data_IF_945582243730
#
_entry.id   IF_945582243730
#
_cell.length_a   1.000
_cell.length_b   1.000
_cell.length_c   1.000
_cell.angle_alpha   90.00
_cell.angle_beta   90.00
_cell.angle_gamma   90.00
#
_symmetry.space_group_name_H-M   'P 1'
#
loop_
_entity.id
_entity.type
_entity.pdbx_description
1 polymer ?
#
# COMPACT_ATOMS: atom_id res chain seq x y z
N UNK A 1 -2.13 -7.89 23.72
CA UNK A 1 -1.35 -7.37 22.51
C UNK A 1 -1.86 -6.47 21.26
N UNK A 2 -1.81 -5.76 20.91
CA UNK A 2 -2.54 -4.78 20.37
C UNK A 2 -1.89 -5.38 18.85
N UNK A 3 -2.78 -5.25 18.40
CA UNK A 3 -2.80 -5.08 16.48
C UNK A 3 -2.26 -3.83 15.91
N UNK A 4 -2.76 -2.98 16.90
CA UNK A 4 -2.49 -1.46 16.21
C UNK A 4 -1.16 -0.90 16.32
N UNK A 5 -1.07 -0.12 15.66
CA UNK A 5 0.26 0.67 15.69
C UNK A 5 0.41 1.43 17.29
N UNK A 6 1.46 1.89 17.93
CA UNK A 6 1.96 1.63 18.88
C UNK A 6 3.37 2.85 19.19
N UNK A 7 3.32 4.11 19.30
CA UNK A 7 4.19 4.47 19.14
C UNK A 7 5.09 4.58 20.39
N UNK A 8 5.20 4.01 21.27
CA UNK A 8 6.03 3.18 22.32
C UNK A 8 6.69 2.07 21.99
N UNK A 9 6.13 1.23 21.21
CA UNK A 9 6.83 -0.15 20.91
C UNK A 9 7.63 0.19 19.25
N UNK A 10 6.64 0.43 18.65
CA UNK A 10 7.07 0.45 16.81
C UNK A 10 7.90 1.59 16.96
N UNK A 11 8.53 2.60 17.72
CA UNK A 11 8.88 4.13 17.41
C UNK A 11 8.25 4.84 16.81
N UNK A 12 7.98 6.24 16.76
CA UNK A 12 7.84 7.42 16.05
C UNK A 12 7.45 7.62 14.57
N UNK A 13 6.27 7.49 14.13
CA UNK A 13 6.24 7.99 12.91
C UNK A 13 6.80 9.31 12.51
N UNK A 14 7.06 9.52 11.37
CA UNK A 14 7.80 10.54 10.63
C UNK A 14 6.56 11.94 10.93
N UNK A 15 6.34 12.94 10.69
CA UNK A 15 5.91 14.60 10.76
C UNK A 15 5.98 14.08 8.94
N UNK A 16 4.62 14.11 8.85
CA UNK A 16 4.65 13.64 6.98
C UNK A 16 3.34 14.90 6.75
N UNK A 17 3.42 15.85 6.17
CA UNK A 17 2.80 16.55 5.13
C UNK A 17 1.91 15.70 3.90
N UNK A 18 0.46 15.40 4.07
CA UNK A 18 -0.04 14.51 3.33
C UNK A 18 0.14 15.24 2.05
N UNK A 19 -0.18 16.33 2.04
CA UNK A 19 -0.30 17.12 0.75
C UNK A 19 1.24 17.19 -0.22
N UNK A 20 2.39 17.70 0.29
CA UNK A 20 3.99 17.36 0.26
C UNK A 20 3.74 16.00 -0.49
N UNK A 21 3.82 14.59 -0.20
CA UNK A 21 3.49 13.80 -0.13
C UNK A 21 2.74 13.06 -1.83
N UNK A 22 1.55 13.48 -1.34
CA UNK A 22 0.73 13.62 -2.91
C UNK A 22 1.44 14.33 -4.26
N UNK A 23 1.75 15.82 -3.83
CA UNK A 23 2.57 16.07 -4.97
C UNK A 23 3.35 15.80 -5.54
N UNK A 24 4.24 15.18 -4.76
CA UNK A 24 5.68 14.40 -4.61
C UNK A 24 5.40 13.05 -5.88
N UNK A 25 4.18 12.63 -5.46
CA UNK A 25 4.32 11.38 -6.22
C UNK A 25 3.63 11.33 -7.24
N UNK A 26 2.56 12.50 -7.25
CA UNK A 26 2.18 13.19 -8.61
C UNK A 26 3.02 13.62 -9.84
N UNK A 27 4.24 14.14 -8.91
CA UNK A 27 5.38 14.38 -9.90
C UNK A 27 6.21 13.72 -10.70
N UNK A 28 6.57 12.47 -9.31
CA UNK A 28 7.80 11.35 -9.90
C UNK A 28 7.12 10.45 -10.12
N UNK A 29 5.52 10.02 -10.84
CA UNK A 29 5.79 8.82 -10.53
C UNK A 29 3.68 9.50 -11.53
N UNK A 30 4.17 9.54 -12.86
CA UNK A 30 3.15 10.11 -13.91
C UNK A 30 1.94 8.69 -14.25
N UNK A 31 0.90 9.23 -14.23
CA UNK A 31 -0.33 8.54 -14.15
C UNK A 31 -0.50 7.63 -13.09
N UNK A 32 0.43 7.52 -12.31
CA UNK A 32 -0.31 6.54 -11.07
C UNK A 32 -1.75 7.23 -10.53
N UNK A 33 -2.68 6.07 -10.17
CA UNK A 33 -3.73 6.40 -9.67
C UNK A 33 -3.44 6.82 -8.09
N UNK A 34 -3.62 7.87 -7.32
CA UNK A 34 -3.31 7.83 -5.57
C UNK A 34 -4.82 8.50 -5.41
N UNK A 35 -5.64 7.41 -4.53
CA UNK A 35 -6.67 7.87 -4.12
C UNK A 35 -6.15 8.43 -2.70
N UNK A 36 -7.09 10.21 -2.24
CA UNK A 36 -6.52 10.78 -1.15
C UNK A 36 -7.72 10.82 -0.60
N UNK A 37 -9.11 11.70 -1.39
CA UNK A 37 -10.66 11.68 -0.38
C UNK A 37 -10.47 10.81 0.72
N UNK A 38 -11.46 11.43 1.53
CA UNK A 38 -11.64 10.30 2.54
C UNK A 38 -12.70 9.49 2.03
N UNK A 39 -13.74 9.54 1.13
CA UNK A 39 -14.99 8.91 0.55
C UNK A 39 -13.48 7.27 -0.30
N UNK A 40 -12.55 7.87 -0.66
CA UNK A 40 -11.98 6.87 -1.42
C UNK A 40 -10.70 6.10 -0.65
N UNK A 41 -10.07 6.48 0.66
CA UNK A 41 -9.24 6.03 1.61
C UNK A 41 -10.18 4.95 2.48
N UNK A 42 -11.55 5.08 2.84
CA UNK A 42 -12.41 4.68 3.93
C UNK A 42 -12.71 3.00 3.81
N UNK A 43 -12.48 2.68 2.65
CA UNK A 43 -12.51 1.53 1.57
C UNK A 43 -11.39 0.49 2.32
N UNK A 44 -10.48 0.93 2.65
CA UNK A 44 -9.15 0.79 3.12
C UNK A 44 -8.76 0.86 4.27
N UNK A 45 -9.37 1.38 5.01
CA UNK A 45 -8.96 1.37 6.74
C UNK A 45 -8.62 0.06 7.23
N UNK A 46 -9.46 -1.17 7.31
CA UNK A 46 -8.80 -2.46 7.62
C UNK A 46 -8.55 -3.55 6.35
N UNK A 47 -8.04 -3.92 7.10
CA UNK A 47 -7.83 -5.95 6.35
C UNK A 47 -9.06 -6.50 6.43
N UNK A 48 -9.07 -7.82 6.87
CA UNK A 48 -9.95 -8.96 6.91
C UNK A 48 -10.15 -9.21 8.26
N UNK A 49 -9.36 -8.50 8.73
CA UNK A 49 -9.54 -7.87 11.04
C UNK A 49 -10.28 -6.80 11.09
N UNK A 50 -11.51 -6.85 10.61
CA UNK A 50 -12.41 -6.02 10.50
C UNK A 50 -12.54 -4.88 11.95
N UNK A 51 -12.34 -5.72 12.95
CA UNK A 51 -12.49 -4.72 14.36
C UNK A 51 -11.59 -3.82 14.76
N UNK A 52 -10.20 -4.13 13.47
CA UNK A 52 -9.55 -2.71 13.93
C UNK A 52 -9.43 -2.08 12.50
N UNK A 53 -8.80 -0.41 12.84
CA UNK A 53 -9.44 0.34 11.35
C UNK A 53 -8.27 1.63 11.52
N UNK A 54 -7.64 2.00 10.43
CA UNK A 54 -6.85 2.69 10.76
C UNK A 54 -6.99 3.39 9.22
N UNK A 55 -7.10 4.81 9.02
CA UNK A 55 -7.12 5.33 7.55
C UNK A 55 -5.70 5.82 7.14
N UNK A 56 -5.32 5.51 5.93
CA UNK A 56 -4.06 5.26 5.42
C UNK A 56 -3.86 6.91 4.90
N UNK A 57 -2.44 7.33 4.94
CA UNK A 57 -2.54 8.91 4.36
C UNK A 57 -2.97 9.02 3.14
N UNK A 58 -2.57 8.07 2.22
CA UNK A 58 -2.23 7.87 0.52
C UNK A 58 -2.85 6.51 0.49
N UNK A 59 -3.92 6.23 -0.46
CA UNK A 59 -4.26 4.78 -0.84
C UNK A 59 -3.31 4.56 -2.84
N UNK A 60 -2.30 4.20 -3.02
CA UNK A 60 -1.81 3.62 -3.94
C UNK A 60 -2.05 2.87 -5.11
N UNK A 61 -2.35 2.69 -6.36
CA UNK A 61 -2.70 1.80 -7.26
C UNK A 61 -1.69 1.46 -8.45
N UNK A 62 -0.71 1.16 -8.46
CA UNK A 62 0.41 1.00 -9.60
C UNK A 62 -0.32 -0.41 -10.52
N UNK A 63 0.16 -0.33 -11.89
CA UNK A 63 0.20 -1.26 -12.82
C UNK A 63 1.35 -1.79 -13.78
N UNK A 64 2.15 -0.89 -13.02
CA UNK A 64 3.72 -1.51 -13.77
C UNK A 64 4.89 -1.50 -12.52
N UNK A 65 5.81 -1.96 -13.02
CA UNK A 65 6.97 -2.14 -11.96
C UNK A 65 7.77 -1.00 -11.98
N UNK A 66 7.81 0.24 -13.04
CA UNK A 66 8.56 1.25 -12.55
C UNK A 66 7.55 2.11 -11.59
N UNK A 67 6.37 1.81 -11.18
CA UNK A 67 5.61 2.68 -10.59
C UNK A 67 5.93 2.33 -9.58
N UNK A 68 6.16 1.07 -9.06
CA UNK A 68 6.20 0.26 -7.69
C UNK A 68 7.64 1.06 -7.21
N UNK A 69 8.64 1.14 -8.11
CA UNK A 69 10.10 1.44 -7.81
C UNK A 69 10.22 2.93 -7.50
N UNK A 70 9.32 3.62 -8.15
CA UNK A 70 9.28 5.16 -8.04
C UNK A 70 8.53 5.30 -6.64
N UNK A 71 7.37 5.11 -6.42
CA UNK A 71 6.60 5.13 -5.47
C UNK A 71 7.31 4.56 -3.82
N UNK A 72 8.25 3.46 -3.88
CA UNK A 72 8.91 3.28 -2.99
C UNK A 72 10.29 3.78 -2.78
N UNK A 73 11.11 4.54 -3.73
CA UNK A 73 12.08 5.63 -3.57
C UNK A 73 11.37 6.91 -3.31
N UNK A 74 10.14 7.49 -4.08
CA UNK A 74 9.73 8.50 -3.22
C UNK A 74 9.65 8.52 -1.60
N UNK A 75 9.05 7.57 -0.77
CA UNK A 75 8.36 7.44 0.19
C UNK A 75 9.50 7.19 0.90
N UNK A 76 10.85 6.26 0.15
CA UNK A 76 11.93 5.98 1.78
C UNK A 76 12.48 7.40 1.93
N UNK A 77 12.71 8.35 0.59
CA UNK A 77 13.32 9.70 0.55
C UNK A 77 12.34 11.18 1.51
N UNK A 78 11.12 10.45 1.06
CA UNK A 78 10.69 11.59 2.36
C UNK A 78 10.19 10.40 3.70
N UNK A 79 10.79 9.17 4.18
CA UNK A 79 10.77 8.89 5.15
C UNK A 79 9.31 8.17 5.24
N UNK A 80 8.38 8.59 4.44
CA UNK A 80 6.86 7.61 4.71
C UNK A 80 7.12 6.28 4.50
N UNK A 81 6.06 5.74 5.97
CA UNK A 81 6.07 4.00 5.42
C UNK A 81 5.19 4.11 4.85
N UNK A 82 5.08 2.19 4.49
CA UNK A 82 4.85 1.54 3.53
C UNK A 82 4.25 0.24 3.62
N UNK A 83 2.90 0.32 3.49
CA UNK A 83 2.02 -0.86 3.81
C UNK A 83 2.13 -1.66 2.66
N UNK A 84 2.30 -2.95 2.12
CA UNK A 84 1.80 -3.54 0.81
C UNK A 84 0.70 -4.22 1.47
N UNK A 85 -0.63 -3.87 0.26
CA UNK A 85 -1.83 -5.07 0.13
C UNK A 85 -2.02 -5.62 -1.09
N UNK A 86 -2.56 -6.62 -0.92
CA UNK A 86 -3.11 -7.54 -1.73
C UNK A 86 -4.95 -7.06 -2.03
N UNK A 87 -5.60 -8.30 -1.73
CA UNK A 87 -6.86 -8.36 -1.65
C UNK A 87 -7.37 -7.85 -0.35
N UNK A 88 -6.63 -7.27 0.72
CA UNK A 88 -6.75 -7.25 2.32
C UNK A 88 -7.75 -8.53 2.85
N UNK A 89 -7.43 -9.36 2.84
CA UNK A 89 -8.30 -10.15 3.19
C UNK A 89 -7.84 -10.99 4.43
N UNK A 90 -6.15 -10.78 4.69
CA UNK A 90 -5.96 -11.26 6.21
C UNK A 90 -6.71 -10.98 7.16
N UNK A 91 -6.21 -12.01 8.16
CA UNK A 91 -6.83 -12.04 9.81
C UNK A 91 -5.89 -11.70 11.14
N UNK A 92 -4.44 -11.34 10.60
CA UNK A 92 -3.49 -11.29 11.62
C UNK A 92 -3.29 -9.32 11.21
N UNK A 93 -4.17 -8.63 10.81
CA UNK A 93 -3.46 -7.24 10.21
C UNK A 93 -2.35 -6.77 9.79
N UNK A 94 -1.71 -8.04 9.25
CA UNK A 94 -0.39 -7.53 8.47
C UNK A 94 -0.50 -6.70 7.27
N UNK A 95 -2.27 -6.08 6.78
CA UNK A 95 -2.06 -5.37 5.85
C UNK A 95 -2.88 -4.30 6.29
N UNK A 96 -3.14 -4.11 7.74
CA UNK A 96 -3.91 -3.05 8.39
C UNK A 96 -2.89 -1.70 8.00
N UNK A 97 -3.41 -0.87 7.39
CA UNK A 97 -2.39 0.57 7.37
C UNK A 97 -1.75 1.57 8.34
N UNK A 98 -1.05 2.29 8.22
CA UNK A 98 -0.83 3.62 9.46
C UNK A 98 -1.19 4.23 8.69
N UNK A 99 -1.38 5.41 10.23
CA UNK A 99 -2.38 6.96 9.65
C UNK A 99 -1.37 7.76 9.05
N UNK A 100 -0.18 7.73 8.67
CA UNK A 100 0.94 8.26 8.29
C UNK A 100 2.16 7.82 6.96
N UNK A 101 0.90 6.08 6.92
CA UNK A 101 1.99 5.29 6.06
C UNK A 101 0.93 5.70 4.40
N UNK A 102 1.73 5.37 3.64
CA UNK A 102 1.31 5.16 2.37
C UNK A 102 0.94 3.26 1.94
N UNK A 103 -0.44 3.49 1.24
CA UNK A 103 -0.98 2.07 1.31
C UNK A 103 -0.74 1.80 -0.27
N UNK A 104 0.10 0.84 -0.31
CA UNK A 104 0.90 0.15 -1.56
C UNK A 104 -0.28 -1.10 -2.46
N UNK A 105 -0.93 -0.65 -3.11
CA UNK A 105 -2.07 -1.95 -3.22
C UNK A 105 -2.09 -2.56 -4.64
N UNK A 106 -1.85 -3.82 -4.35
CA UNK A 106 -1.13 -4.12 -5.68
C UNK A 106 -2.59 -5.19 -6.62
N UNK A 107 -3.56 -4.61 -6.28
CA UNK A 107 -5.04 -5.31 -7.18
C UNK A 107 -4.43 -5.05 -8.73
N UNK A 108 -4.21 -4.26 -9.21
CA UNK A 108 -4.12 -3.93 -10.42
C UNK A 108 -3.14 -4.90 -11.35
N UNK A 109 -2.26 -5.15 -10.48
CA UNK A 109 -0.95 -6.50 -10.98
C UNK A 109 -1.74 -7.83 -10.92
N UNK A 110 -2.45 -8.09 -12.45
CA UNK A 110 -3.71 -9.20 -12.49
C UNK A 110 -3.07 -9.83 -13.79
N UNK A 111 -1.84 -10.09 -14.27
CA UNK A 111 -1.76 -11.21 -14.86
C UNK A 111 -1.14 -12.10 -14.91
N UNK A 112 -1.60 -13.27 -15.28
CA UNK A 112 -0.79 -14.64 -15.67
C UNK A 112 0.84 -14.34 -17.12
N UNK A 113 1.94 -14.41 -16.45
CA UNK A 113 2.97 -14.12 -16.96
C UNK A 113 3.50 -15.51 -17.51
N UNK A 114 3.06 -16.52 -16.75
CA UNK A 114 3.88 -17.89 -18.04
C UNK A 114 2.65 -19.07 -16.91
N UNK A 115 2.57 -19.81 -17.56
CA UNK A 115 2.07 -21.51 -17.31
C UNK A 115 3.00 -22.85 -17.90
N UNK A 116 3.13 -23.15 -16.88
CA UNK A 116 3.64 -24.14 -16.93
C UNK A 116 3.45 -25.61 -16.54
N UNK A 117 2.55 -26.57 -17.72
CA UNK A 117 1.53 -27.45 -16.90
C UNK A 117 2.00 -29.00 -16.83
N UNK A 118 3.54 -29.18 -17.55
CA UNK A 118 4.03 -29.68 -17.06
C UNK A 118 5.18 -30.14 -15.88
N UNK A 119 5.42 -28.73 -15.79
CA UNK A 119 6.22 -28.52 -14.84
C UNK A 119 5.57 -28.21 -13.66
N UNK A 120 4.81 -28.13 -13.85
CA UNK A 120 3.42 -27.66 -12.54
C UNK A 120 3.78 -26.53 -11.83
N UNK A 121 4.46 -25.46 -12.74
CA UNK A 121 4.26 -24.03 -12.38
C UNK A 121 3.45 -22.72 -13.04
N UNK A 122 3.55 -21.96 -12.80
CA UNK A 122 2.65 -20.77 -13.41
C UNK A 122 3.67 -19.15 -12.34
N UNK A 123 3.95 -18.25 -13.25
CA UNK A 123 4.50 -17.06 -13.00
C UNK A 123 3.62 -15.93 -13.31
N UNK A 124 3.35 -15.27 -12.05
CA UNK A 124 2.08 -14.74 -11.57
C UNK A 124 2.24 -12.98 -11.34
N UNK A 125 1.54 -12.39 -11.29
CA UNK A 125 1.58 -10.42 -11.22
C UNK A 125 1.50 -11.01 -9.36
N UNK A 126 1.66 -10.09 -8.41
CA UNK A 126 1.00 -10.44 -6.83
C UNK A 126 -0.41 -9.89 -6.57
N UNK A 127 -1.18 -9.71 -7.99
CA UNK A 127 -2.85 -9.11 -7.75
C UNK A 127 -3.45 -10.30 -8.50
N UNK A 128 -2.83 -11.34 -9.05
CA UNK A 128 -3.66 -12.45 -9.31
C UNK A 128 -3.87 -13.45 -7.93
#
# INVERSE_FOLDING_TARGET
>A
MSILYEERLDGALPDVDRTSVLMALREHVPGLEILHTDEEIIPYECDGLSAYRTRPLLVVLPKQMEQVTAILAVCHRLRVPVVTRGAGTGLSGGALPLEKGVLLVMARFKEILDINPVGRRARVQPGV
#
